data_IF_885529749364
#
_entry.id   IF_885529749364
#
_cell.length_a   1.000
_cell.length_b   1.000
_cell.length_c   1.000
_cell.angle_alpha   90.00
_cell.angle_beta   90.00
_cell.angle_gamma   90.00
#
_symmetry.space_group_name_H-M   'P 1'
#
loop_
_entity.id
_entity.type
_entity.pdbx_description
1 polymer ?
#
# COMPACT_ATOMS: atom_id res chain seq x y z
N UNK A 1 25.72 -23.35 5.49
CA UNK A 1 24.30 -24.14 5.64
C UNK A 1 23.13 -23.23 4.80
N UNK A 2 23.07 -24.46 3.67
CA UNK A 2 21.58 -23.72 2.78
C UNK A 2 20.35 -24.12 3.48
N UNK A 3 19.89 -23.04 4.32
CA UNK A 3 18.48 -22.91 4.53
C UNK A 3 17.75 -23.07 3.49
N UNK A 4 17.43 -25.09 3.09
CA UNK A 4 16.39 -24.86 2.43
C UNK A 4 14.77 -23.54 2.77
N UNK A 5 14.48 -23.19 2.39
CA UNK A 5 13.22 -22.79 3.09
C UNK A 5 11.99 -23.74 3.07
N UNK A 6 11.56 -24.12 3.85
CA UNK A 6 10.62 -24.92 3.97
C UNK A 6 9.49 -24.12 3.69
N UNK A 7 8.36 -24.67 2.89
CA UNK A 7 7.17 -24.31 1.92
C UNK A 7 6.51 -23.97 3.44
N UNK A 8 6.34 -22.89 3.56
CA UNK A 8 5.62 -22.50 5.17
C UNK A 8 3.61 -23.22 4.52
N UNK A 9 3.58 -23.93 5.55
CA UNK A 9 2.54 -24.98 5.00
C UNK A 9 1.41 -23.70 5.50
N UNK A 10 0.26 -23.71 4.41
CA UNK A 10 -1.01 -23.05 4.53
C UNK A 10 -1.57 -22.67 6.28
N UNK A 11 -1.69 -21.61 6.91
CA UNK A 11 -2.30 -21.64 7.99
C UNK A 11 -3.17 -22.51 8.56
N UNK A 12 -3.95 -21.95 7.30
CA UNK A 12 -5.45 -22.85 7.58
C UNK A 12 -5.60 -23.57 5.97
N UNK A 13 -7.35 -24.27 6.57
CA UNK A 13 -7.48 -25.20 5.06
C UNK A 13 -9.20 -24.34 4.94
N UNK A 14 -9.15 -23.74 3.55
CA UNK A 14 -10.72 -23.25 3.19
C UNK A 14 -12.00 -24.71 3.57
N UNK A 15 -12.74 -24.29 4.23
CA UNK A 15 -13.57 -25.00 4.36
C UNK A 15 -15.05 -24.60 3.57
N UNK A 16 -14.75 -24.54 2.13
CA UNK A 16 -15.49 -24.19 1.14
C UNK A 16 -16.16 -25.29 0.46
N UNK A 17 -17.10 -25.75 0.66
CA UNK A 17 -18.13 -26.73 -0.63
C UNK A 17 -18.06 -26.54 -1.76
N UNK A 18 -18.13 -25.31 -2.16
CA UNK A 18 -17.67 -24.92 -3.26
C UNK A 18 -17.00 -24.28 -3.94
N UNK A 19 -15.38 -24.33 -3.90
CA UNK A 19 -14.30 -23.88 -3.64
C UNK A 19 -14.32 -22.85 -4.77
N UNK A 20 -14.10 -21.41 -4.58
CA UNK A 20 -14.00 -20.46 -6.26
C UNK A 20 -13.62 -18.67 -5.71
N UNK A 21 -13.68 -18.38 -6.31
CA UNK A 21 -13.32 -16.48 -6.11
C UNK A 21 -14.56 -15.96 -5.78
N UNK A 22 -14.47 -15.41 -4.34
CA UNK A 22 -15.46 -14.71 -3.75
C UNK A 22 -15.22 -13.10 -3.79
N UNK A 23 -16.01 -12.41 -4.30
CA UNK A 23 -16.14 -10.72 -4.27
C UNK A 23 -17.01 -10.46 -3.81
N UNK A 24 -16.83 -9.52 -2.53
CA UNK A 24 -17.65 -9.06 -1.91
C UNK A 24 -17.53 -7.40 -1.76
N UNK A 25 -19.06 -6.51 -1.93
CA UNK A 25 -18.81 -5.41 -2.02
C UNK A 25 -20.07 -4.50 -1.35
N UNK A 26 -19.96 -4.23 -0.13
CA UNK A 26 -20.57 -3.56 1.07
C UNK A 26 -20.57 -2.32 1.17
N UNK A 27 -21.65 -1.18 1.80
CA UNK A 27 -21.20 -0.03 2.09
C UNK A 27 -20.49 0.72 3.57
N UNK A 28 -19.62 1.12 3.72
CA UNK A 28 -19.32 1.47 5.38
C UNK A 28 -20.33 1.81 5.79
N UNK A 29 -21.18 2.67 5.57
CA UNK A 29 -21.97 3.43 6.10
C UNK A 29 -23.15 2.16 6.93
N UNK A 30 -23.15 1.21 5.78
CA UNK A 30 -23.89 0.13 6.41
C UNK A 30 -23.27 -1.09 7.03
N UNK A 31 -22.21 -1.09 7.22
CA UNK A 31 -21.18 -1.49 7.90
C UNK A 31 -21.35 -1.24 9.03
N UNK A 32 -21.06 -0.25 9.50
CA UNK A 32 -21.05 0.61 10.70
C UNK A 32 -21.63 1.92 10.65
N UNK A 33 -22.43 2.43 11.35
CA UNK A 33 -23.66 3.16 11.28
C UNK A 33 -22.69 4.45 12.35
N UNK A 34 -21.33 4.54 12.71
CA UNK A 34 -20.79 5.52 13.46
C UNK A 34 -19.96 6.20 12.08
N UNK A 35 -19.91 5.71 10.97
CA UNK A 35 -19.41 6.14 9.54
C UNK A 35 -19.66 7.23 9.58
N UNK A 36 -18.95 8.52 9.44
CA UNK A 36 -19.16 9.46 8.49
C UNK A 36 -18.38 9.98 6.82
N UNK A 37 -19.40 10.85 6.70
CA UNK A 37 -18.67 11.45 5.62
C UNK A 37 -17.67 12.52 6.17
N UNK A 38 -16.64 13.29 5.51
CA UNK A 38 -16.04 14.69 5.77
C UNK A 38 -15.98 15.30 4.62
N UNK A 39 -16.98 16.15 4.26
CA UNK A 39 -17.09 17.24 3.35
C UNK A 39 -15.82 18.70 3.52
N UNK A 40 -15.19 18.87 4.53
CA UNK A 40 -14.51 19.67 4.93
C UNK A 40 -13.17 19.13 4.04
N UNK A 41 -13.06 17.86 4.08
CA UNK A 41 -11.79 17.64 3.43
C UNK A 41 -12.15 16.68 1.86
N UNK A 42 -13.33 16.71 1.49
CA UNK A 42 -13.49 16.33 0.17
C UNK A 42 -14.00 14.47 -0.15
N UNK A 43 -14.13 14.23 1.23
CA UNK A 43 -14.46 13.01 1.66
C UNK A 43 -16.11 12.43 1.87
N UNK A 44 -16.69 11.87 0.94
CA UNK A 44 -18.15 12.28 0.78
C UNK A 44 -18.82 10.68 0.60
N UNK A 45 -20.08 10.44 0.87
CA UNK A 45 -20.91 9.05 1.07
C UNK A 45 -21.47 8.83 -0.01
N UNK A 46 -21.25 9.80 -0.80
CA UNK A 46 -22.42 10.34 -2.26
C UNK A 46 -21.75 11.45 -3.39
N UNK A 47 -21.47 11.32 -4.65
CA UNK A 47 -20.94 11.96 -5.29
C UNK A 47 -21.64 12.39 -6.55
N UNK A 48 -22.21 13.10 -7.20
CA UNK A 48 -23.30 12.99 -8.24
C UNK A 48 -24.12 12.24 -8.05
N UNK A 49 -25.08 12.34 -7.09
CA UNK A 49 -26.26 11.40 -7.07
C UNK A 49 -25.83 10.00 -7.12
N UNK A 50 -24.55 9.15 -6.43
CA UNK A 50 -23.98 7.86 -6.42
C UNK A 50 -23.68 7.28 -5.79
N UNK A 51 -23.99 6.67 -4.80
CA UNK A 51 -23.47 6.07 -3.32
C UNK A 51 -21.74 5.79 -3.79
N UNK A 52 -21.05 6.84 -3.04
CA UNK A 52 -19.29 6.57 -3.30
C UNK A 52 -18.65 5.48 -2.08
N UNK A 53 -19.28 5.35 -0.92
CA UNK A 53 -19.02 5.00 0.25
C UNK A 53 -18.53 3.07 0.42
N UNK A 54 -18.14 2.98 -1.24
CA UNK A 54 -18.19 1.16 -1.03
C UNK A 54 -16.96 0.50 -0.44
N UNK A 55 -16.87 -0.39 -0.08
CA UNK A 55 -15.68 -1.24 0.16
C UNK A 55 -15.76 -2.64 -0.38
N UNK A 56 -14.64 -3.00 -0.65
CA UNK A 56 -14.60 -4.12 -1.63
C UNK A 56 -13.62 -5.52 -1.10
N UNK A 57 -13.88 -6.72 -0.84
CA UNK A 57 -13.00 -7.68 -0.86
C UNK A 57 -13.02 -8.65 -1.82
N UNK A 58 -11.99 -9.54 -1.40
CA UNK A 58 -12.07 -10.65 -2.45
C UNK A 58 -10.58 -11.95 -1.63
N UNK A 59 -11.30 -13.02 -2.12
CA UNK A 59 -10.62 -14.33 -1.74
C UNK A 59 -10.95 -15.06 -2.30
N UNK A 60 -10.06 -16.15 -2.92
CA UNK A 60 -9.60 -17.49 -3.88
C UNK A 60 -9.90 -18.48 -2.73
N UNK A 61 -10.77 -19.17 -2.09
CA UNK A 61 -10.73 -20.66 -1.66
C UNK A 61 -10.28 -21.47 -2.43
N UNK A 62 -9.96 -21.88 -4.16
CA UNK A 62 -9.18 -22.47 -4.65
C UNK A 62 -8.10 -22.48 -4.55
N UNK A 63 -7.02 -21.75 -4.18
CA UNK A 63 -6.07 -21.34 -3.68
C UNK A 63 -5.50 -21.87 -2.05
N UNK A 64 -4.52 -22.23 -1.97
CA UNK A 64 -4.44 -22.47 -0.20
C UNK A 64 -3.79 -21.02 0.10
N UNK A 65 -4.73 -20.68 1.10
CA UNK A 65 -4.22 -19.86 1.88
C UNK A 65 -2.91 -18.98 2.26
N UNK A 66 -2.06 -18.05 2.54
CA UNK A 66 -1.26 -17.62 3.05
C UNK A 66 -1.39 -17.22 4.48
N UNK A 67 -2.43 -17.01 4.56
CA UNK A 67 -2.91 -16.57 6.31
C UNK A 67 -2.67 -14.78 6.52
N UNK A 68 -2.59 -14.07 5.13
CA UNK A 68 -2.06 -12.75 5.09
C UNK A 68 -3.36 -11.84 4.41
N UNK A 69 -3.58 -10.92 4.98
CA UNK A 69 -4.26 -9.92 4.78
C UNK A 69 -3.50 -8.55 3.93
N UNK A 70 -4.22 -8.01 2.19
CA UNK A 70 -3.80 -7.07 2.20
C UNK A 70 -5.21 -6.11 1.88
N UNK A 71 -4.70 -5.12 2.39
CA UNK A 71 -5.12 -3.78 2.79
C UNK A 71 -4.49 -2.52 1.87
N UNK A 72 -5.91 -2.13 0.59
CA UNK A 72 -5.56 -1.47 -0.35
C UNK A 72 -5.92 0.29 -0.42
N UNK A 73 -5.16 1.33 -0.81
CA UNK A 73 -5.27 2.26 -0.05
C UNK A 73 -5.65 3.17 -1.29
N UNK A 74 -6.07 2.36 -2.38
CA UNK A 74 -6.47 3.58 -3.15
C UNK A 74 -7.75 2.99 -3.55
N UNK A 75 -8.39 3.79 -4.65
CA UNK A 75 -10.25 2.69 -4.97
C UNK A 75 -9.57 1.75 -5.59
N UNK A 76 -10.80 0.96 -5.45
CA UNK A 76 -10.89 -0.34 -5.98
C UNK A 76 -10.05 -0.47 -7.06
N UNK A 77 -9.14 -1.68 -7.55
CA UNK A 77 -8.35 -2.02 -8.42
C UNK A 77 -8.58 -4.12 -8.27
N UNK A 78 -9.64 -3.92 -9.24
CA UNK A 78 -10.37 -5.67 -9.26
C UNK A 78 -8.94 -6.29 -9.96
N UNK A 79 -7.88 -5.43 -10.72
CA UNK A 79 -7.04 -6.70 -11.68
C UNK A 79 -6.00 -7.32 -11.00
N UNK A 80 -5.84 -6.22 -10.05
CA UNK A 80 -4.91 -6.06 -8.24
C UNK A 80 -5.54 -7.22 -7.38
N UNK A 81 -7.08 -7.47 -7.18
CA UNK A 81 -7.17 -8.17 -6.49
C UNK A 81 -7.79 -9.55 -6.79
N UNK A 82 -7.67 -9.89 -8.28
CA UNK A 82 -7.61 -11.23 -9.11
C UNK A 82 -5.74 -11.40 -8.94
N UNK A 83 -4.86 -11.24 -8.96
CA UNK A 83 -3.66 -11.01 -8.86
C UNK A 83 -3.55 -11.80 -7.59
N UNK A 84 -3.48 -10.98 -6.14
CA UNK A 84 -3.49 -10.88 -4.83
C UNK A 84 -4.06 -12.45 -4.21
N UNK A 85 -5.63 -12.29 -4.75
CA UNK A 85 -6.39 -13.64 -4.41
C UNK A 85 -5.50 -14.65 -4.98
N UNK A 86 -5.63 -14.53 -6.34
CA UNK A 86 -4.30 -15.77 -6.91
C UNK A 86 -3.56 -16.42 -6.34
N UNK A 87 -2.69 -15.81 -5.46
CA UNK A 87 -1.64 -16.06 -5.05
C UNK A 87 -1.51 -16.43 -3.49
N UNK A 88 -2.91 -16.42 -3.56
CA UNK A 88 -3.46 -17.01 -1.52
C UNK A 88 -3.49 -16.17 -0.51
N UNK A 89 -3.62 -14.72 -0.68
CA UNK A 89 -3.80 -13.76 -0.18
C UNK A 89 -5.34 -13.18 -0.08
N UNK A 90 -5.88 -12.62 0.77
CA UNK A 90 -6.81 -11.88 1.20
C UNK A 90 -6.93 -10.71 1.15
N UNK A 91 -7.91 -10.09 0.56
CA UNK A 91 -7.84 -8.67 -0.19
C UNK A 91 -9.22 -7.75 0.73
N UNK A 92 -8.70 -6.31 0.49
CA UNK A 92 -9.72 -4.93 0.89
C UNK A 92 -9.33 -4.38 1.00
N UNK A 93 -10.20 -3.15 0.70
CA UNK A 93 -10.46 -1.71 0.04
C UNK A 93 -11.53 -1.12 1.00
N UNK A 94 -11.00 -0.57 1.63
CA UNK A 94 -11.86 0.30 2.87
C UNK A 94 -11.99 1.65 2.27
N UNK A 95 -13.18 2.14 2.55
CA UNK A 95 -13.93 3.47 2.02
C UNK A 95 -13.21 4.33 3.89
N UNK A 96 -12.36 5.19 3.69
CA UNK A 96 -11.61 5.93 4.51
C UNK A 96 -11.71 7.29 4.35
N UNK A 97 -11.31 7.96 5.35
CA UNK A 97 -11.35 9.30 5.21
C UNK A 97 -10.14 10.21 4.52
N UNK A 98 -9.66 9.53 3.42
CA UNK A 98 -8.16 10.14 2.65
C UNK A 98 -8.53 11.23 1.70
N UNK A 99 -9.09 12.37 1.66
CA UNK A 99 -10.06 13.26 0.61
C UNK A 99 -8.79 14.04 0.69
N UNK A 100 -8.50 14.40 1.71
CA UNK A 100 -7.43 15.48 2.77
C UNK A 100 -6.22 16.24 1.27
N UNK A 101 -6.05 14.65 0.72
CA UNK A 101 -4.80 14.66 0.07
C UNK A 101 -4.74 16.31 -1.01
N UNK A 102 -5.95 16.18 -1.95
CA UNK A 102 -6.05 17.71 -2.16
C UNK A 102 -6.19 19.00 -2.03
N UNK A 103 -6.54 18.93 -0.52
CA UNK A 103 -6.46 20.41 0.12
C UNK A 103 -5.22 20.80 1.03
N UNK A 104 -4.10 19.96 1.31
CA UNK A 104 -3.11 19.78 1.66
C UNK A 104 -1.73 19.87 0.77
N UNK A 105 -0.71 20.21 1.42
CA UNK A 105 0.65 20.05 0.51
C UNK A 105 0.88 21.34 -0.88
N UNK A 106 0.28 22.21 -0.56
CA UNK A 106 0.78 23.12 -1.26
C UNK A 106 1.91 24.21 -0.83
N UNK A 107 2.38 24.78 -1.36
CA UNK A 107 3.36 26.05 -1.74
C UNK A 107 2.59 27.32 -0.28
N UNK A 108 3.62 28.17 -0.08
CA UNK A 108 4.61 27.09 0.63
C UNK A 108 4.32 26.09 1.38
N UNK A 109 5.65 25.12 1.61
CA UNK A 109 5.72 24.33 2.90
C UNK A 109 5.64 25.09 4.24
N UNK A 110 4.66 24.03 5.29
CA UNK A 110 4.56 24.10 6.28
C UNK A 110 5.83 24.26 7.11
N UNK A 111 5.82 24.87 8.17
CA UNK A 111 7.43 24.96 9.01
C UNK A 111 7.66 23.74 9.97
N UNK A 112 6.30 23.01 10.01
CA UNK A 112 6.35 21.69 10.12
C UNK A 112 6.71 20.85 9.47
N UNK A 113 7.65 20.10 9.74
CA UNK A 113 8.69 19.09 8.76
C UNK A 113 7.71 17.85 8.50
N UNK A 114 7.04 17.53 9.12
CA UNK A 114 5.88 16.42 9.79
C UNK A 114 4.62 16.59 9.21
N UNK A 115 4.07 17.76 8.72
CA UNK A 115 3.04 17.99 9.03
C UNK A 115 2.17 17.14 8.09
N UNK A 116 2.33 16.76 6.62
CA UNK A 116 1.53 16.20 5.71
C UNK A 116 1.29 14.08 6.31
N UNK A 117 2.57 13.78 6.98
CA UNK A 117 2.82 13.26 7.76
C UNK A 117 1.82 12.54 9.31
N UNK A 118 1.49 13.77 9.53
CA UNK A 118 0.42 13.68 11.16
C UNK A 118 -0.88 13.68 9.80
N UNK A 119 -1.29 14.56 9.13
CA UNK A 119 -2.52 13.83 8.58
C UNK A 119 -2.54 12.50 8.87
N UNK A 120 -1.51 12.18 7.57
CA UNK A 120 -1.64 10.82 7.22
C UNK A 120 -1.92 10.24 8.02
N UNK A 121 -1.44 9.76 9.74
CA UNK A 121 -1.29 9.11 10.78
C UNK A 121 -3.00 9.26 11.03
N UNK A 122 -3.17 10.62 11.05
CA UNK A 122 -4.78 11.16 11.69
C UNK A 122 -6.13 9.92 10.51
N UNK A 123 -5.42 10.14 9.18
CA UNK A 123 -6.48 9.43 8.70
C UNK A 123 -6.09 7.49 8.71
N UNK A 124 -5.15 7.50 8.73
CA UNK A 124 -5.06 5.96 8.89
C UNK A 124 -5.63 5.37 10.48
N UNK A 125 -5.94 6.46 11.38
CA UNK A 125 -6.03 5.36 12.70
C UNK A 125 -7.30 5.82 13.06
N UNK A 126 -7.16 7.58 12.74
CA UNK A 126 -8.65 8.43 13.54
C UNK A 126 -8.14 8.95 14.62
N UNK A 127 -7.00 8.99 15.35
CA UNK A 127 -6.63 9.33 16.41
C UNK A 127 -5.92 10.90 16.14
N UNK A 128 -6.30 11.65 17.21
CA UNK A 128 -5.38 13.08 16.69
C UNK A 128 -3.64 13.55 16.80
N UNK A 129 -3.85 13.21 15.46
CA UNK A 129 -2.16 14.16 15.28
C UNK A 129 -2.01 15.00 14.76
N UNK A 130 -2.98 15.63 13.91
CA UNK A 130 -2.73 17.10 13.76
C UNK A 130 -3.89 17.74 13.37
N UNK A 131 -3.41 19.33 14.08
CA UNK A 131 -4.70 20.40 14.57
C UNK A 131 -5.30 20.87 13.16
N UNK A 132 -5.13 20.22 11.69
CA UNK A 132 -5.55 20.83 10.51
C UNK A 132 -6.67 20.09 10.20
N UNK A 133 -7.01 18.45 10.44
CA UNK A 133 -8.21 17.81 10.23
C UNK A 133 -8.53 16.94 11.74
N UNK A 134 -10.22 16.59 11.63
CA UNK A 134 -10.67 15.79 12.71
C UNK A 134 -11.14 14.81 12.48
N UNK A 135 -10.22 13.65 12.34
CA UNK A 135 -10.64 12.38 11.28
C UNK A 135 -11.00 11.50 12.89
N UNK A 136 -12.50 11.13 13.20
CA UNK A 136 -12.46 9.65 14.40
C UNK A 136 -12.67 8.55 13.86
N UNK A 137 -11.82 7.94 14.90
CA UNK A 137 -11.63 6.65 15.04
C UNK A 137 -12.62 6.14 14.01
N UNK A 138 -14.28 5.71 13.83
CA UNK A 138 -14.84 4.94 12.96
C UNK A 138 -14.31 5.44 11.49
N UNK A 139 -13.58 6.59 11.64
CA UNK A 139 -13.51 7.02 9.60
C UNK A 139 -11.78 6.78 9.30
N UNK A 140 -11.17 6.42 10.06
CA UNK A 140 -9.92 5.97 10.24
C UNK A 140 -9.57 4.69 9.72
N UNK A 141 -8.60 4.41 8.19
CA UNK A 141 -8.62 3.19 7.83
C UNK A 141 -8.51 1.94 8.74
N UNK A 142 -7.97 1.94 9.65
CA UNK A 142 -8.00 1.03 10.99
C UNK A 142 -9.09 0.44 11.30
N UNK A 143 -10.10 1.08 11.61
CA UNK A 143 -11.07 1.12 11.72
C UNK A 143 -12.06 0.51 11.34
N UNK A 144 -12.18 1.07 10.04
CA UNK A 144 -12.63 0.70 8.48
C UNK A 144 -12.27 -0.91 8.47
N UNK A 145 -11.36 -1.14 8.25
CA UNK A 145 -10.70 -2.40 8.03
C UNK A 145 -11.04 -3.61 9.21
N UNK A 146 -11.07 -2.92 10.31
CA UNK A 146 -11.33 -4.08 11.30
C UNK A 146 -12.74 -4.14 11.01
N UNK A 147 -13.98 -3.22 11.31
CA UNK A 147 -15.49 -3.63 10.77
C UNK A 147 -15.40 -3.97 9.61
N UNK A 148 -14.98 -4.41 8.70
CA UNK A 148 -15.39 -4.66 7.17
C UNK A 148 -14.84 -5.84 7.48
N UNK A 149 -14.01 -6.87 7.95
CA UNK A 149 -13.35 -8.01 8.09
C UNK A 149 -14.42 -8.96 9.35
N UNK A 150 -14.63 -7.96 10.42
CA UNK A 150 -16.38 -8.62 10.83
C UNK A 150 -16.82 -8.74 10.04
N UNK A 151 -17.49 -8.02 9.46
CA UNK A 151 -18.76 -8.09 8.39
C UNK A 151 -18.70 -9.41 7.55
N UNK A 152 -16.97 -9.18 6.97
CA UNK A 152 -16.70 -10.29 5.93
C UNK A 152 -16.38 -11.53 6.77
N UNK A 153 -16.36 -11.70 7.85
CA UNK A 153 -16.73 -13.28 8.52
C UNK A 153 -18.29 -13.65 8.79
N UNK A 154 -19.00 -12.34 9.01
CA UNK A 154 -20.47 -13.25 8.41
C UNK A 154 -20.91 -13.23 6.80
N UNK A 155 -20.59 -12.65 6.25
CA UNK A 155 -21.10 -12.50 4.62
C UNK A 155 -20.26 -13.79 4.43
N UNK A 156 -19.13 -14.22 3.91
CA UNK A 156 -18.70 -15.24 3.80
C UNK A 156 -17.65 -16.09 4.62
N UNK A 157 -18.26 -16.24 5.28
CA UNK A 157 -17.93 -17.68 6.45
C UNK A 157 -16.52 -18.56 5.60
N UNK A 158 -16.82 -19.13 4.36
CA UNK A 158 -16.32 -19.88 3.70
C UNK A 158 -14.28 -19.43 3.47
N UNK A 159 -14.13 -17.66 3.37
CA UNK A 159 -13.43 -17.05 3.39
C UNK A 159 -12.12 -17.49 4.92
N UNK A 160 -13.25 -17.42 5.74
CA UNK A 160 -12.45 -17.69 6.91
C UNK A 160 -11.61 -16.03 7.60
N UNK A 161 -12.56 -15.13 7.33
CA UNK A 161 -11.71 -13.66 7.78
C UNK A 161 -11.52 -13.71 9.20
N UNK A 162 -12.30 -14.36 9.57
CA UNK A 162 -11.93 -13.70 11.24
C UNK A 162 -10.55 -14.38 11.42
N UNK A 163 -9.97 -14.97 10.67
CA UNK A 163 -8.17 -15.86 11.09
C UNK A 163 -7.44 -14.08 11.04
N UNK A 164 -8.40 -13.05 10.77
CA UNK A 164 -7.48 -11.72 10.47
C UNK A 164 -7.76 -10.58 12.08
N UNK A 165 -8.76 -11.44 12.66
CA UNK A 165 -9.07 -10.53 14.10
C UNK A 165 -8.14 -10.84 15.38
N UNK A 166 -7.76 -9.84 15.86
CA UNK A 166 -6.25 -9.78 16.83
C UNK A 166 -7.10 -10.73 18.04
N UNK A 167 -6.34 -11.50 18.61
CA UNK A 167 -6.65 -12.21 19.62
C UNK A 167 -7.59 -12.11 20.79
N UNK A 168 -7.40 -10.85 20.96
CA UNK A 168 -8.17 -9.68 22.22
C UNK A 168 -9.66 -9.84 21.57
N UNK A 169 -9.48 -9.55 20.72
CA UNK A 169 -10.95 -9.26 19.67
C UNK A 169 -10.75 -7.88 19.47
N UNK A 170 -10.10 -7.16 19.56
CA UNK A 170 -10.22 -5.45 19.33
C UNK A 170 -9.47 -4.52 18.59
N UNK A 171 -9.09 -5.44 17.40
CA UNK A 171 -8.78 -5.02 15.83
C UNK A 171 -7.70 -6.06 15.25
N UNK A 172 -7.18 -5.65 14.41
CA UNK A 172 -6.24 -6.82 13.40
C UNK A 172 -5.23 -7.45 14.00
N UNK A 173 -5.23 -8.40 13.75
CA UNK A 173 -3.36 -9.20 13.23
C UNK A 173 -3.06 -8.25 12.36
N UNK A 174 -2.30 -7.39 12.89
CA UNK A 174 -1.19 -6.47 11.80
C UNK A 174 0.38 -6.96 11.48
N UNK A 175 0.67 -8.35 12.17
CA UNK A 175 2.07 -8.77 12.14
C UNK A 175 1.06 -9.68 10.59
N UNK A 176 -0.15 -9.84 10.26
CA UNK A 176 -0.65 -10.87 9.29
C UNK A 176 -0.83 -9.70 7.72
N UNK A 177 -1.37 -8.83 8.06
CA UNK A 177 -1.46 -7.66 7.53
C UNK A 177 -0.29 -7.13 6.37
N UNK A 178 -0.69 -6.49 4.91
CA UNK A 178 0.39 -6.38 3.94
C UNK A 178 -0.74 -4.81 3.98
N UNK A 179 0.22 -3.75 4.12
CA UNK A 179 -0.44 -2.52 4.06
C UNK A 179 0.08 -2.02 2.40
N UNK A 180 -0.87 -1.80 1.46
CA UNK A 180 -0.44 -1.46 -0.07
C UNK A 180 -1.15 -0.31 -0.46
N UNK A 181 -0.61 0.53 -1.39
CA UNK A 181 -0.87 1.63 -2.12
C UNK A 181 -0.28 1.98 -3.16
N UNK A 182 -0.35 3.21 -3.88
CA UNK A 182 0.13 3.49 -5.09
C UNK A 182 -0.08 5.34 -4.76
N UNK A 183 1.11 5.77 -4.83
CA UNK A 183 0.76 7.29 -5.08
C UNK A 183 0.48 8.07 -3.56
N UNK A 184 -0.52 8.60 -3.44
CA UNK A 184 -1.25 8.89 -2.33
C UNK A 184 -1.05 7.66 -0.97
N UNK A 185 -1.80 6.75 -1.65
CA UNK A 185 -1.96 5.60 -1.09
C UNK A 185 -0.57 4.65 -0.08
N UNK A 186 0.30 4.89 -1.41
CA UNK A 186 1.83 4.14 -1.33
C UNK A 186 2.39 5.47 -0.11
N UNK A 187 2.10 6.56 0.02
CA UNK A 187 2.85 7.29 0.96
C UNK A 187 2.04 7.32 2.27
N UNK A 188 0.65 7.16 2.57
CA UNK A 188 -0.11 6.53 3.48
C UNK A 188 0.21 5.41 4.28
N UNK A 189 0.67 3.83 3.22
CA UNK A 189 1.07 2.58 3.54
C UNK A 189 2.07 2.97 4.31
N UNK A 190 3.29 3.69 3.69
CA UNK A 190 4.87 3.95 4.43
C UNK A 190 4.56 4.48 5.99
N UNK A 191 3.88 5.74 5.77
CA UNK A 191 3.54 6.66 6.99
C UNK A 191 3.19 5.34 8.36
N UNK A 192 1.81 5.19 8.51
CA UNK A 192 1.04 3.83 9.22
C UNK A 192 2.19 3.14 9.27
N UNK A 193 2.77 2.46 8.28
CA UNK A 193 4.00 1.24 8.91
C UNK A 193 4.84 1.72 9.71
N UNK A 194 5.27 3.02 9.42
CA UNK A 194 6.16 3.72 10.55
C UNK A 194 5.79 3.70 12.02
N UNK A 195 4.24 3.67 12.23
CA UNK A 195 3.44 3.96 13.59
C UNK A 195 3.68 2.09 14.05
N UNK A 196 2.34 1.68 13.11
CA UNK A 196 2.51 0.27 13.32
C UNK A 196 2.74 -0.96 12.65
N UNK A 197 3.23 -1.51 13.55
CA UNK A 197 4.18 -2.64 12.78
C UNK A 197 3.29 -3.61 12.57
N UNK A 198 3.21 -3.94 10.65
CA UNK A 198 2.89 -4.64 9.90
C UNK A 198 3.50 -5.79 9.10
N UNK A 199 3.17 -6.88 8.75
CA UNK A 199 3.80 -8.16 8.20
C UNK A 199 4.81 -7.55 7.12
N UNK A 200 4.39 -6.31 6.04
CA UNK A 200 4.80 -5.76 4.71
C UNK A 200 4.03 -4.43 4.21
N UNK A 201 5.08 -3.97 3.95
CA UNK A 201 4.38 -2.69 2.72
C UNK A 201 4.85 -3.26 1.45
N UNK A 202 4.04 -2.41 0.67
CA UNK A 202 3.79 -2.80 -1.05
C UNK A 202 3.58 -0.97 -1.17
N UNK A 203 4.36 -0.60 -1.79
CA UNK A 203 4.41 1.13 -2.51
C UNK A 203 4.77 1.11 -3.59
N UNK A 204 3.90 1.32 -4.47
CA UNK A 204 3.79 1.89 -6.01
C UNK A 204 3.48 3.30 -6.01
N UNK A 205 4.81 3.59 -7.33
CA UNK A 205 4.62 5.20 -7.48
C UNK A 205 4.88 5.95 -6.38
N UNK A 206 5.88 5.44 -5.57
CA UNK A 206 5.29 6.20 -3.69
C UNK A 206 6.43 5.74 -2.84
N UNK A 207 6.67 6.24 -1.99
CA UNK A 207 6.00 7.60 -1.14
C UNK A 207 6.35 8.75 -1.73
N UNK A 208 5.64 9.70 -1.72
CA UNK A 208 5.98 11.16 -1.94
C UNK A 208 5.33 11.99 -0.97
N UNK A 209 6.60 12.87 0.36
CA UNK A 209 5.85 14.03 0.64
C UNK A 209 6.88 15.26 0.35
N UNK A 210 6.87 16.34 -0.50
CA UNK A 210 8.18 16.59 -1.21
C UNK A 210 8.82 17.37 -0.13
N UNK A 211 8.50 17.64 1.37
CA UNK A 211 9.03 18.70 2.23
C UNK A 211 9.58 17.82 3.60
N UNK A 212 8.85 16.83 3.62
CA UNK A 212 8.74 16.39 4.98
C UNK A 212 10.13 15.03 5.05
N UNK A 213 10.17 14.79 6.21
CA UNK A 213 11.22 13.96 6.65
C UNK A 213 10.67 12.62 7.46
N UNK A 214 9.22 12.85 7.41
CA UNK A 214 8.89 11.79 8.60
C UNK A 214 9.33 10.18 8.01
N UNK A 215 9.28 10.12 6.88
CA UNK A 215 10.44 8.53 6.84
C UNK A 215 11.21 8.07 7.29
N UNK A 216 12.30 9.11 7.79
CA UNK A 216 13.60 8.92 8.21
C UNK A 216 12.48 9.24 9.49
N UNK A 217 11.80 8.88 10.39
CA UNK A 217 11.48 8.57 11.75
C UNK A 217 11.86 7.27 12.12
N UNK A 218 11.31 6.68 13.84
CA UNK A 218 11.69 5.11 14.10
C UNK A 218 10.90 4.42 13.05
N UNK A 219 10.74 3.47 12.92
CA UNK A 219 9.73 2.32 12.01
C UNK A 219 9.28 1.04 13.21
N UNK A 220 8.21 1.24 13.55
CA UNK A 220 7.76 0.18 13.65
C UNK A 220 7.47 -1.37 13.45
N UNK A 221 7.84 -1.11 11.78
CA UNK A 221 7.73 -2.11 10.52
C UNK A 221 9.35 -2.32 10.59
N UNK A 222 9.97 -3.65 10.59
CA UNK A 222 11.22 -3.74 9.88
C UNK A 222 11.30 -3.45 8.90
N UNK A 223 12.27 -2.09 8.00
CA UNK A 223 12.79 -1.76 6.98
C UNK A 223 12.72 -2.38 5.61
N UNK A 224 13.09 -3.66 6.13
CA UNK A 224 13.23 -5.15 4.89
C UNK A 224 12.20 -5.41 4.63
N UNK A 225 11.01 -4.93 5.21
CA UNK A 225 9.56 -5.65 4.91
C UNK A 225 8.99 -4.44 3.87
N UNK A 226 9.61 -3.32 3.56
CA UNK A 226 8.99 -1.89 2.61
C UNK A 226 9.44 -2.68 1.44
N UNK A 227 8.42 -2.33 0.22
CA UNK A 227 9.19 -2.98 -1.09
C UNK A 227 8.57 -1.64 -2.47
N UNK A 228 9.34 -0.92 -2.77
CA UNK A 228 9.22 -0.03 -3.79
C UNK A 228 8.87 -0.60 -5.33
N UNK A 229 7.75 -0.02 -6.01
CA UNK A 229 7.91 -0.11 -7.68
C UNK A 229 7.62 1.33 -8.07
N UNK A 230 8.07 1.32 -9.15
CA UNK A 230 8.17 2.77 -9.30
C UNK A 230 8.33 2.86 -11.32
N UNK A 231 8.18 3.97 -12.04
CA UNK A 231 8.96 3.97 -13.45
C UNK A 231 9.12 4.96 -13.69
N UNK A 232 10.58 5.09 -14.13
CA UNK A 232 11.76 5.91 -14.26
C UNK A 232 11.17 7.58 -15.02
N UNK A 233 10.64 7.29 -15.91
CA UNK A 233 9.16 8.69 -16.03
C UNK A 233 8.41 9.26 -15.25
N UNK A 234 7.81 8.45 -14.36
CA UNK A 234 7.09 8.98 -13.34
C UNK A 234 8.03 10.66 -12.86
N UNK A 235 7.11 11.82 -12.50
CA UNK A 235 7.87 12.79 -12.09
C UNK A 235 7.94 12.56 -10.73
N UNK A 236 7.89 11.98 -9.97
CA UNK A 236 8.45 11.48 -8.70
C UNK A 236 10.05 11.71 -8.51
N UNK A 237 10.89 10.80 -10.07
CA UNK A 237 11.71 10.74 -10.09
C UNK A 237 12.65 12.67 -10.58
N UNK A 238 11.90 13.13 -11.20
CA UNK A 238 12.77 14.51 -11.71
C UNK A 238 12.49 14.84 -10.51
N UNK A 239 12.08 15.11 -9.64
CA UNK A 239 12.47 15.79 -7.94
C UNK A 239 13.07 15.29 -7.09
N UNK A 240 13.58 14.20 -7.18
CA UNK A 240 14.60 13.45 -6.41
C UNK A 240 13.37 12.62 -5.29
N UNK A 241 12.10 12.73 -5.69
CA UNK A 241 11.18 12.32 -4.47
C UNK A 241 11.08 10.79 -3.95
N UNK A 242 11.62 9.63 -5.42
CA UNK A 242 11.67 8.57 -4.67
C UNK A 242 12.44 8.08 -4.19
N UNK A 243 13.99 8.32 -4.94
CA UNK A 243 15.09 8.25 -4.71
C UNK A 243 14.99 8.75 -3.03
N UNK A 244 15.06 10.01 -2.44
CA UNK A 244 15.02 10.53 -1.37
C UNK A 244 14.01 9.29 -0.51
N UNK A 245 12.91 9.50 -0.42
CA UNK A 245 11.89 8.12 0.30
C UNK A 245 12.56 7.21 0.38
N UNK A 246 12.87 6.63 -0.59
CA UNK A 246 13.47 4.82 -0.24
C UNK A 246 14.61 5.18 0.44
N UNK A 247 15.41 6.18 0.49
CA UNK A 247 16.66 6.11 1.39
C UNK A 247 16.52 6.66 2.99
N UNK A 248 15.37 7.47 2.96
CA UNK A 248 15.13 7.83 4.35
C UNK A 248 14.15 6.89 5.14
N UNK A 249 13.91 5.44 4.72
CA UNK A 249 13.42 4.19 4.69
C UNK A 249 14.45 3.06 4.41
N UNK A 250 15.58 3.72 4.77
CA UNK A 250 16.57 2.75 4.50
C UNK A 250 16.79 1.90 3.99
N UNK A 251 16.13 1.91 2.29
CA UNK A 251 15.81 0.29 1.47
C UNK A 251 17.23 0.22 0.94
N UNK A 252 17.78 1.65 0.83
CA UNK A 252 19.62 1.00 0.19
C UNK A 252 20.25 0.01 1.00
N UNK A 253 20.04 -0.17 2.00
CA UNK A 253 20.29 -1.37 3.13
C UNK A 253 19.56 -2.83 2.20
N UNK A 254 19.01 -2.85 1.51
CA UNK A 254 18.59 -4.20 0.93
C UNK A 254 18.33 -4.19 -0.46
N UNK A 255 19.76 -3.88 -0.75
CA UNK A 255 19.43 -3.97 -2.57
C UNK A 255 19.73 -2.45 -3.30
N UNK A 256 20.29 -2.73 -4.45
CA UNK A 256 20.40 -1.70 -5.12
C UNK A 256 18.89 -0.97 -6.07
N UNK A 257 19.27 0.04 -6.50
CA UNK A 257 18.16 -0.27 -7.61
C UNK A 257 18.14 -0.66 -8.46
N UNK A 258 16.80 -1.87 -8.77
CA UNK A 258 16.82 -2.47 -9.92
C UNK A 258 15.80 -2.29 -11.08
N UNK A 259 16.55 -2.13 -12.26
CA UNK A 259 15.61 -2.21 -13.40
C UNK A 259 14.75 -3.90 -13.74
N UNK A 260 13.01 -4.14 -13.59
CA UNK A 260 13.05 -4.86 -13.23
C UNK A 260 12.73 -5.51 -15.29
N UNK A 261 12.90 -4.48 -16.07
CA UNK A 261 13.13 -5.01 -17.69
C UNK A 261 14.18 -5.76 -18.14
N UNK A 262 15.27 -5.59 -17.48
CA UNK A 262 16.93 -5.69 -17.55
C UNK A 262 17.37 -6.91 -16.72
N UNK A 263 16.64 -7.62 -15.82
CA UNK A 263 16.77 -7.89 -14.80
C UNK A 263 15.48 -8.75 -14.54
N UNK A 264 16.10 -10.24 -14.63
CA UNK A 264 14.40 -11.16 -13.79
C UNK A 264 14.20 -11.35 -12.21
N UNK A 265 13.09 -11.96 -12.12
CA UNK A 265 13.06 -12.24 -10.55
C UNK A 265 14.24 -13.36 -10.28
N UNK A 266 14.24 -13.62 -9.00
CA UNK A 266 14.09 -12.71 -8.07
C UNK A 266 14.40 -10.83 -7.86
N UNK A 267 15.12 -10.74 -9.01
CA UNK A 267 15.97 -8.97 -9.07
C UNK A 267 16.96 -8.39 -8.01
N UNK A 268 17.66 -9.48 -8.16
CA UNK A 268 18.77 -9.17 -6.72
C UNK A 268 18.09 -8.83 -5.06
N UNK A 269 17.31 -9.74 -5.18
CA UNK A 269 15.97 -9.59 -3.83
C UNK A 269 16.05 -8.28 -3.44
N UNK A 270 15.86 -6.98 -3.74
CA UNK A 270 16.60 -5.69 -3.74
C UNK A 270 14.54 -5.09 -3.51
N UNK A 271 14.71 -4.08 -2.57
CA UNK A 271 13.48 -3.84 -1.94
C UNK A 271 13.11 -2.22 -2.82
N UNK A 272 13.84 -2.19 -4.19
CA UNK A 272 13.90 -0.99 -4.80
C UNK A 272 13.79 -0.80 -6.52
N UNK A 273 12.61 -1.21 -6.73
CA UNK A 273 12.02 -1.89 -7.92
C UNK A 273 12.18 -0.52 -9.08
N UNK A 274 12.19 -0.59 -10.44
CA UNK A 274 12.09 0.64 -11.25
C UNK A 274 11.58 -0.27 -12.40
N UNK A 275 11.10 0.31 -13.64
CA UNK A 275 10.95 -0.09 -14.91
C UNK A 275 11.16 1.16 -15.55
N UNK A 276 11.94 1.26 -17.08
CA UNK A 276 11.93 2.10 -17.94
C UNK A 276 11.11 1.49 -19.47
N UNK A 277 10.07 0.43 -19.16
CA UNK A 277 9.31 0.08 -20.06
C UNK A 277 8.29 1.14 -21.20
N UNK A 278 7.90 0.61 -22.49
CA UNK A 278 7.33 2.03 -23.19
C UNK A 278 6.21 2.62 -22.93
N UNK A 279 6.58 3.89 -22.26
CA UNK A 279 4.99 4.58 -21.67
C UNK A 279 4.60 5.49 -22.78
N UNK A 280 5.04 5.32 -23.76
CA UNK A 280 5.05 6.57 -25.08
C UNK A 280 5.40 7.76 -24.09
N UNK A 281 6.35 8.01 -23.62
CA UNK A 281 6.61 9.31 -22.54
C UNK A 281 5.91 10.43 -22.40
N UNK A 282 4.73 9.62 -21.73
CA UNK A 282 3.46 10.20 -21.20
C UNK A 282 4.06 9.63 -19.33
N UNK A 283 3.95 10.75 -18.86
CA UNK A 283 4.71 10.70 -17.02
C UNK A 283 3.31 10.29 -16.30
N UNK A 284 2.07 10.57 -16.65
CA UNK A 284 0.83 9.97 -16.17
C UNK A 284 0.80 8.74 -16.36
N UNK A 285 1.26 8.35 -17.55
CA UNK A 285 1.14 6.99 -18.17
C UNK A 285 2.32 5.90 -16.90
N UNK A 286 3.32 6.72 -17.28
CA UNK A 286 4.83 5.83 -16.25
C UNK A 286 3.98 6.29 -14.28
N UNK A 287 3.17 7.03 -13.86
CA UNK A 287 2.48 7.18 -12.50
C UNK A 287 1.97 5.63 -12.60
N UNK A 288 0.67 5.87 -13.24
CA UNK A 288 0.04 4.66 -13.37
C UNK A 288 0.56 2.96 -14.08
N UNK A 289 1.39 2.70 -14.50
CA UNK A 289 1.80 1.96 -14.85
C UNK A 289 2.24 0.89 -14.42
N UNK A 290 2.68 1.24 -12.88
CA UNK A 290 3.34 -0.05 -12.03
C UNK A 290 2.19 -0.97 -11.44
N UNK A 291 0.75 -0.56 -11.96
CA UNK A 291 0.06 -1.29 -10.86
C UNK A 291 -0.78 -2.14 -12.27
N UNK A 292 -1.25 -3.17 -11.98
CA UNK A 292 -1.95 -3.95 -12.99
C UNK A 292 -3.21 -2.41 -13.65
N UNK A 293 -3.92 -2.62 -14.62
CA UNK A 293 -4.75 -1.61 -15.04
C UNK A 293 -4.56 -1.35 -16.28
N UNK A 294 -5.17 -0.39 -16.95
CA UNK A 294 -5.22 0.28 -18.58
C UNK A 294 -3.97 1.13 -18.64
N UNK A 295 -3.12 1.31 -17.74
CA UNK A 295 -1.91 2.02 -17.99
C UNK A 295 -0.65 0.79 -18.09
N UNK A 296 -0.74 -0.37 -17.57
CA UNK A 296 0.33 -1.13 -17.50
C UNK A 296 0.53 -1.39 -18.74
N UNK A 297 2.34 -1.78 -18.87
CA UNK A 297 2.17 -1.97 -19.85
C UNK A 297 2.18 -3.52 -20.53
N UNK A 298 1.95 -3.95 -21.82
CA UNK A 298 1.39 -5.49 -22.06
C UNK A 298 2.59 -5.74 -23.24
N UNK A 299 2.91 -6.69 -23.69
CA UNK A 299 3.69 -7.10 -24.33
C UNK A 299 2.63 -7.47 -25.77
N UNK A 300 3.16 -7.89 -26.98
CA UNK A 300 2.64 -7.68 -28.35
C UNK A 300 1.73 -8.42 -28.23
N UNK A 301 1.23 -10.06 -27.54
CA UNK A 301 0.07 -10.92 -27.22
C UNK A 301 -0.41 -10.35 -26.05
N UNK A 302 -0.51 -8.96 -26.04
CA UNK A 302 -1.60 -8.54 -25.03
C UNK A 302 -1.30 -8.65 -23.50
N UNK A 303 -0.05 -9.77 -22.90
CA UNK A 303 -0.06 -9.94 -21.87
C UNK A 303 0.83 -9.01 -20.85
N UNK A 304 0.76 -9.05 -19.62
CA UNK A 304 1.14 -7.83 -18.77
C UNK A 304 2.48 -8.49 -18.49
N UNK A 305 3.69 -7.61 -19.21
CA UNK A 305 4.97 -7.70 -18.84
C UNK A 305 5.51 -7.49 -17.25
N UNK A 306 4.63 -7.37 -16.45
CA UNK A 306 5.14 -6.89 -14.77
C UNK A 306 4.30 -7.92 -13.84
N UNK A 307 3.85 -9.21 -14.39
CA UNK A 307 3.85 -10.61 -13.76
C UNK A 307 4.17 -10.54 -12.69
N UNK A 308 5.55 -10.94 -12.91
CA UNK A 308 6.48 -11.45 -11.72
C UNK A 308 7.17 -10.48 -10.73
N UNK A 309 7.03 -8.95 -10.84
CA UNK A 309 7.29 -7.90 -10.13
C UNK A 309 5.63 -8.08 -9.20
N UNK A 310 4.83 -7.99 -9.90
CA UNK A 310 3.40 -7.88 -8.99
C UNK A 310 3.59 -9.22 -7.74
N UNK A 311 4.35 -10.34 -8.43
CA UNK A 311 4.09 -11.40 -7.63
C UNK A 311 5.18 -11.30 -6.18
N UNK A 312 6.36 -11.22 -7.05
CA UNK A 312 7.53 -10.76 -6.03
C UNK A 312 7.20 -9.91 -5.04
N UNK A 313 6.84 -8.27 -5.22
CA UNK A 313 6.44 -7.20 -4.16
C UNK A 313 5.43 -8.18 -2.93
N UNK A 314 4.71 -8.55 -3.40
CA UNK A 314 3.77 -9.75 -2.27
C UNK A 314 3.64 -10.76 -1.65
N UNK A 315 4.53 -11.54 -2.05
CA UNK A 315 5.36 -12.79 -2.13
C UNK A 315 6.50 -13.59 -1.82
N UNK A 316 7.61 -12.41 -2.06
CA UNK A 316 9.00 -12.96 -1.80
C UNK A 316 9.16 -12.56 -0.47
N UNK A 317 9.96 -13.74 0.16
CA UNK A 317 10.02 -13.49 1.12
C UNK A 317 11.38 -12.64 1.98
N UNK A 318 10.24 -12.04 3.13
CA UNK A 318 10.78 -10.57 3.56
C UNK A 318 12.81 -10.69 4.06
N UNK A 319 13.12 -12.03 4.75
CA UNK A 319 14.04 -12.11 4.92
C UNK A 319 15.46 -12.53 3.88
N UNK A 320 14.76 -12.52 2.74
CA UNK A 320 15.99 -12.66 1.48
C UNK A 320 16.18 -10.91 0.93
N UNK A 321 17.02 -10.51 1.32
CA UNK A 321 17.27 -9.42 0.93
C UNK A 321 18.53 -9.02 0.02
N UNK A 322 18.65 -8.07 -0.90
CA UNK A 322 19.97 -7.60 -1.80
C UNK A 322 21.02 -7.38 -0.80
N UNK A 323 22.01 -7.15 -1.24
CA UNK A 323 22.93 -6.71 -0.96
C UNK A 323 23.65 -5.13 -0.82
N UNK A 324 23.18 -4.65 0.17
CA UNK A 324 23.00 -2.95 0.92
C UNK A 324 24.41 -2.69 0.08
N UNK A 325 23.90 -1.25 -0.50
CA UNK A 325 24.76 -0.30 -0.92
C UNK A 325 24.58 0.99 -0.43
N UNK A 326 25.95 1.67 -0.79
CA UNK A 326 25.64 3.62 -0.42
C UNK A 326 24.35 4.02 -0.64
N UNK A 327 24.07 5.48 -0.64
CA UNK A 327 23.29 6.58 -0.95
C UNK A 327 22.86 6.88 -2.18
N UNK A 328 22.32 6.95 -3.04
CA UNK A 328 23.18 7.24 -4.32
C UNK A 328 23.11 8.66 -4.45
N UNK A 329 24.15 8.77 -5.26
CA UNK A 329 25.18 9.97 -4.86
C UNK A 329 24.82 11.43 -5.73
N UNK A 330 23.35 11.24 -6.09
CA UNK A 330 22.62 12.20 -7.44
C UNK A 330 21.46 12.33 -7.15
N UNK A 331 20.92 11.79 -5.55
CA UNK A 331 19.49 12.15 -5.13
C UNK A 331 19.71 13.13 -3.58
N UNK A 332 18.92 14.27 -4.36
CA UNK A 332 19.33 15.30 -2.92
C UNK A 332 17.84 14.98 -1.89
N UNK A 333 18.43 14.88 -0.58
CA UNK A 333 18.01 14.90 0.22
C UNK A 333 17.13 15.57 1.06
N UNK A 334 17.34 17.06 0.88
CA UNK A 334 16.68 18.46 1.87
C UNK A 334 15.94 19.04 0.29
N UNK A 335 14.72 19.35 0.03
CA UNK A 335 13.65 19.85 -0.90
C UNK A 335 13.56 21.21 -0.63
N UNK A 336 13.58 21.51 0.68
CA UNK A 336 13.27 23.03 1.25
C UNK A 336 14.20 23.49 0.30
N UNK A 337 14.09 25.24 0.07
CA UNK A 337 14.77 25.78 -0.59
C UNK A 337 15.56 26.25 0.79
N UNK A 338 16.64 26.78 0.52
CA UNK A 338 17.44 27.62 1.73
C UNK A 338 16.83 29.01 1.61
N UNK A 339 16.46 28.66 3.62
CA UNK A 339 16.33 30.21 3.91
C UNK A 339 17.01 31.29 3.39
N UNK A 340 16.30 31.92 2.76
CA UNK A 340 17.12 33.63 2.22
C UNK A 340 17.74 34.17 3.94
N UNK A 341 18.95 34.38 4.33
CA UNK A 341 19.44 35.17 4.76
C UNK A 341 19.00 36.43 5.49
#
# INVERSE_FOLDING_TARGET
>A
MLLQAQEAKAPFKYKDAAPKKHEIKARASQIDPKAKPHPEIGFVFEKDGKVSDYENACVDTRVPSQGKLVIWLMGHNAQLFDRVSSYGLHAIQVHYANGWFGEFGKEPAPADDKFLGKIRLEAATGEDFSPVVNIPKPDGMMERAYQFVKYLEKKNPEGNWGYFISEDGKGLRWDKVIISGSSHGSTTAARFAKHQKVDRVVMFCGPRDQYETWQALPSATPENRYFGFSHVLDGGWKGDHYCRSWELLGLNAFGPIVNVDKMPAPFGNSRRLITDADVKNDDKRAHSSVTPGGAAVKDASGKFIHESVWKYLFTHPVEKVGEAVAADPNCKKDLRSPKKN
#
